data_IF_424195312431
#
_entry.id   IF_424195312431
#
_cell.length_a   1.000
_cell.length_b   1.000
_cell.length_c   1.000
_cell.angle_alpha   90.00
_cell.angle_beta   90.00
_cell.angle_gamma   90.00
#
_symmetry.space_group_name_H-M   'P 1'
#
loop_
_entity.id
_entity.type
_entity.pdbx_description
1 polymer ?
#
# COMPACT_ATOMS: atom_id res chain seq x y z
N UNK A 1 24.39 -1.55 -14.77
CA UNK A 1 23.45 -0.72 -14.61
C UNK A 1 22.50 -1.03 -13.77
N UNK A 2 22.28 0.59 -12.75
CA UNK A 2 21.30 0.57 -12.22
C UNK A 2 19.90 -0.03 -11.68
N UNK A 3 18.98 -0.27 -11.45
CA UNK A 3 17.76 -0.60 -11.36
C UNK A 3 17.09 -0.04 -10.33
N UNK A 4 16.51 0.99 -10.50
CA UNK A 4 15.40 1.87 -10.01
C UNK A 4 14.26 1.39 -9.05
N UNK A 5 13.73 0.35 -9.89
CA UNK A 5 12.63 0.11 -9.31
C UNK A 5 12.78 -1.45 -10.12
N UNK A 6 11.90 -2.54 -8.93
CA UNK A 6 11.15 -4.07 -9.26
C UNK A 6 10.02 -4.57 -9.58
N UNK A 7 9.42 -4.21 -10.70
CA UNK A 7 8.21 -4.61 -11.01
C UNK A 7 7.76 -6.14 -10.70
N UNK A 8 6.89 -6.86 -10.09
CA UNK A 8 7.27 -7.76 -9.74
C UNK A 8 4.67 -8.62 -9.91
N UNK A 9 4.75 -9.11 -10.75
CA UNK A 9 3.61 -9.63 -10.99
C UNK A 9 3.49 -11.63 -10.44
N UNK A 10 2.36 -11.33 -9.33
CA UNK A 10 2.47 -12.66 -8.91
C UNK A 10 1.56 -13.54 -8.97
N UNK A 11 0.92 -14.38 -9.91
CA UNK A 11 -0.21 -15.10 -10.41
C UNK A 11 -0.81 -15.82 -8.54
N UNK A 12 -2.19 -15.55 -8.00
CA UNK A 12 -2.20 -16.17 -7.00
C UNK A 12 -3.04 -17.08 -7.81
N UNK A 13 -3.57 -18.42 -6.17
CA UNK A 13 -4.13 -19.84 -6.39
C UNK A 13 -5.70 -19.77 -7.18
N UNK A 14 -6.10 -18.28 -7.40
CA UNK A 14 -7.18 -18.45 -7.94
C UNK A 14 -6.95 -17.81 -9.52
N UNK A 15 -6.13 -17.48 -9.78
CA UNK A 15 -5.78 -16.65 -11.18
C UNK A 15 -5.24 -15.77 -10.92
N UNK A 16 -5.67 -14.67 -9.83
CA UNK A 16 -5.96 -13.46 -9.50
C UNK A 16 -4.40 -13.36 -9.64
N UNK A 17 -3.82 -12.01 -9.83
CA UNK A 17 -2.42 -11.34 -9.91
C UNK A 17 -2.61 -10.33 -8.76
N UNK A 18 -1.28 -10.01 -8.47
CA UNK A 18 -0.66 -9.45 -7.00
C UNK A 18 0.22 -8.63 -8.00
N UNK A 19 0.15 -7.22 -7.94
CA UNK A 19 0.96 -6.63 -8.65
C UNK A 19 1.98 -5.46 -7.93
N UNK A 20 3.45 -5.62 -7.52
CA UNK A 20 3.66 -4.56 -7.20
C UNK A 20 5.21 -3.95 -7.33
N UNK A 21 5.62 -2.65 -7.39
CA UNK A 21 6.67 -2.04 -7.91
C UNK A 21 7.09 -1.57 -6.76
N UNK A 22 8.43 -2.01 -6.67
CA UNK A 22 9.38 -1.64 -5.40
C UNK A 22 10.45 -0.56 -6.26
N UNK A 23 10.56 0.84 -5.73
CA UNK A 23 11.31 1.79 -6.10
C UNK A 23 12.75 1.46 -4.88
N UNK A 24 13.30 1.45 -5.58
CA UNK A 24 14.74 2.03 -4.13
C UNK A 24 15.36 3.06 -4.29
N UNK A 25 14.78 4.15 -4.63
CA UNK A 25 15.33 5.57 -5.01
C UNK A 25 13.84 6.68 -4.13
N UNK A 26 13.13 6.09 -3.97
CA UNK A 26 11.90 6.76 -3.43
C UNK A 26 11.85 7.12 -2.11
N UNK A 27 12.02 7.96 -1.25
CA UNK A 27 11.56 8.29 -0.29
C UNK A 27 10.70 7.35 0.78
N UNK A 28 9.98 7.18 0.36
CA UNK A 28 8.92 5.67 1.07
C UNK A 28 9.45 4.73 1.50
N UNK A 29 9.55 4.48 2.78
CA UNK A 29 9.96 2.83 3.04
C UNK A 29 9.33 1.87 2.52
N UNK A 30 10.31 1.04 2.06
CA UNK A 30 9.64 -0.46 1.52
C UNK A 30 8.51 -1.09 1.89
N UNK A 31 8.36 -0.98 3.69
CA UNK A 31 7.12 -1.82 3.79
C UNK A 31 5.97 -1.02 3.32
N UNK A 32 5.74 0.65 3.39
CA UNK A 32 5.13 1.40 3.30
C UNK A 32 4.91 1.19 1.50
N UNK A 33 5.64 1.09 1.11
CA UNK A 33 5.66 0.88 -0.59
C UNK A 33 4.50 -0.53 -0.96
N UNK A 34 5.02 -1.50 -0.31
CA UNK A 34 4.52 -2.97 -0.41
C UNK A 34 2.88 -3.07 0.04
N UNK A 35 2.99 -2.37 1.41
CA UNK A 35 1.50 -2.11 2.19
C UNK A 35 0.49 -1.31 1.27
N UNK A 36 1.05 -0.37 0.74
CA UNK A 36 -0.08 0.72 0.09
C UNK A 36 -0.22 0.45 -1.57
N UNK A 37 0.22 -0.68 -1.78
CA UNK A 37 0.13 -1.46 -3.31
C UNK A 37 -0.93 -2.55 -3.30
N UNK A 38 -0.76 -3.26 -1.81
CA UNK A 38 -1.77 -4.41 -1.34
C UNK A 38 -3.08 -3.73 -1.31
N UNK A 39 -3.27 -2.82 -0.51
CA UNK A 39 -4.10 -2.01 0.11
C UNK A 39 -4.97 -1.22 -0.98
N UNK A 40 -4.49 -1.00 -1.73
CA UNK A 40 -4.71 -0.47 -3.17
C UNK A 40 -5.64 -1.47 -3.51
N UNK A 41 -5.27 -2.70 -4.00
CA UNK A 41 -5.89 -3.52 -5.22
C UNK A 41 -7.07 -4.06 -4.38
N UNK A 42 -6.75 -3.97 -3.19
CA UNK A 42 -7.90 -4.70 -2.12
C UNK A 42 -8.94 -3.73 -2.52
N UNK A 43 -9.14 -2.38 -2.26
CA UNK A 43 -9.96 -1.96 -2.43
C UNK A 43 -10.38 -1.27 -4.11
N UNK A 44 -10.13 -1.44 -4.82
CA UNK A 44 -10.07 -1.33 -6.30
C UNK A 44 -10.86 -2.46 -6.70
N UNK A 45 -10.84 -3.32 -6.01
CA UNK A 45 -11.32 -5.27 -6.60
C UNK A 45 -10.46 -6.12 -7.33
N UNK A 46 -9.03 -5.56 -7.60
CA UNK A 46 -7.83 -6.57 -8.39
C UNK A 46 -7.70 -7.90 -7.39
N UNK A 47 -7.68 -7.72 -5.85
CA UNK A 47 -7.55 -8.72 -5.24
C UNK A 47 -9.14 -8.88 -4.62
N UNK A 48 -9.49 -9.88 -4.54
CA UNK A 48 -10.92 -9.94 -4.20
C UNK A 48 -11.09 -10.87 -2.35
N UNK A 49 -11.50 -10.44 -1.56
CA UNK A 49 -12.01 -10.78 -0.33
C UNK A 49 -11.96 -12.65 -0.39
N UNK A 50 -10.96 -13.67 0.18
CA UNK A 50 -10.75 -14.76 0.81
C UNK A 50 -9.65 -14.90 -0.67
N UNK A 51 -9.32 -14.50 -0.90
CA UNK A 51 -8.11 -14.45 -2.10
C UNK A 51 -6.83 -14.60 -0.97
N UNK A 52 -5.68 -15.90 -1.18
CA UNK A 52 -4.82 -16.39 -0.67
C UNK A 52 -3.66 -15.65 -1.49
N UNK A 53 -2.93 -14.52 -0.33
CA UNK A 53 -1.34 -13.65 -0.19
C UNK A 53 -0.37 -14.84 -0.45
N UNK A 54 0.59 -14.22 -0.69
CA UNK A 54 2.08 -15.27 -0.81
C UNK A 54 2.37 -15.51 0.97
N UNK A 55 2.80 -16.39 1.22
CA UNK A 55 3.92 -15.98 2.38
C UNK A 55 4.96 -14.92 2.56
N UNK A 56 5.06 -14.32 3.72
CA UNK A 56 6.02 -14.09 3.64
C UNK A 56 7.17 -13.70 3.32
N UNK A 57 7.49 -14.74 3.61
CA UNK A 57 9.07 -15.35 3.00
C UNK A 57 8.70 -15.65 1.29
N UNK A 58 7.76 -16.01 0.91
CA UNK A 58 7.87 -16.09 -0.72
C UNK A 58 7.67 -14.70 -1.08
N UNK A 59 7.08 -13.66 -0.33
CA UNK A 59 6.96 -12.38 -1.57
C UNK A 59 8.52 -11.30 -0.75
N UNK A 60 8.96 -11.52 0.12
CA UNK A 60 9.99 -10.96 0.24
C UNK A 60 11.02 -11.78 -0.67
N UNK A 61 11.07 -12.73 -0.93
CA UNK A 61 12.10 -13.50 -2.30
C UNK A 61 11.70 -12.81 -3.78
N UNK A 62 10.43 -12.82 -4.00
CA UNK A 62 9.97 -12.50 -5.15
C UNK A 62 10.21 -10.53 -5.03
N UNK A 63 10.12 -10.03 -4.09
CA UNK A 63 10.29 -8.81 -4.32
C UNK A 63 11.76 -8.50 -4.26
N UNK A 64 12.55 -9.20 -3.78
CA UNK A 64 14.16 -9.24 -3.37
C UNK A 64 14.01 -8.00 -2.36
N UNK A 65 13.33 -8.06 -1.35
CA UNK A 65 13.26 -7.24 -0.18
C UNK A 65 13.31 -8.31 0.98
N UNK A 66 13.88 -7.76 2.71
CA UNK A 66 14.12 -8.26 3.53
C UNK A 66 12.36 -8.94 4.30
N UNK A 67 12.84 -10.25 5.07
CA UNK A 67 11.49 -10.93 5.49
C UNK A 67 11.11 -10.13 6.25
N UNK A 68 11.92 -9.24 7.47
CA UNK A 68 11.71 -8.02 8.44
C UNK A 68 10.41 -7.01 7.47
N UNK A 69 10.78 -6.42 6.63
CA UNK A 69 10.09 -5.71 5.85
C UNK A 69 9.26 -5.96 5.41
N UNK A 70 9.06 -7.26 5.01
CA UNK A 70 7.96 -8.11 4.13
C UNK A 70 6.43 -7.86 5.66
N UNK A 71 7.03 -8.83 6.41
CA UNK A 71 6.33 -9.08 7.83
C UNK A 71 5.73 -7.92 8.27
N UNK A 72 6.27 -6.64 8.22
CA UNK A 72 5.88 -5.42 8.88
C UNK A 72 4.88 -5.08 7.93
N UNK A 73 5.22 -5.00 6.65
CA UNK A 73 3.87 -4.51 5.57
C UNK A 73 2.51 -5.49 5.77
N UNK A 74 2.37 -6.56 6.41
CA UNK A 74 1.76 -7.75 6.59
C UNK A 74 1.08 -7.18 7.80
N UNK A 75 1.94 -6.83 8.71
CA UNK A 75 1.57 -6.99 10.53
C UNK A 75 0.55 -5.67 9.97
N UNK A 76 0.84 -4.41 9.21
CA UNK A 76 0.37 -3.41 9.43
C UNK A 76 -1.21 -3.31 8.60
N UNK A 77 -0.96 -3.93 6.96
CA UNK A 77 -2.44 -4.55 6.43
C UNK A 77 -3.20 -5.64 7.51
N UNK A 78 -2.75 -6.08 8.47
CA UNK A 78 -3.65 -7.00 9.27
C UNK A 78 -4.45 -6.21 10.54
N UNK A 79 -3.27 -5.28 10.77
CA UNK A 79 -3.58 -4.22 11.89
C UNK A 79 -5.16 -3.18 11.43
N UNK A 80 -4.96 -3.29 10.35
CA UNK A 80 -5.81 -2.09 9.51
C UNK A 80 -7.27 -2.78 9.11
N UNK A 81 -7.05 -4.36 8.71
CA UNK A 81 -8.14 -5.33 8.65
C UNK A 81 -8.16 -5.40 7.17
N UNK A 82 -7.20 -5.45 6.23
CA UNK A 82 -7.33 -5.63 4.74
C UNK A 82 -7.32 -7.33 4.51
N UNK A 83 -6.07 -7.74 5.43
CA UNK A 83 -5.44 -9.27 5.37
C UNK A 83 -6.15 -9.84 6.80
N UNK A 84 -6.16 -11.24 6.98
CA UNK A 84 -5.93 -12.02 7.87
C UNK A 84 -5.18 -13.33 7.90
N UNK A 85 -4.45 -13.48 9.15
CA UNK A 85 -3.90 -14.62 9.19
C UNK A 85 -4.82 -16.08 9.71
N UNK A 86 -4.68 -16.94 8.91
CA UNK A 86 -5.41 -18.40 9.42
C UNK A 86 -4.09 -19.26 9.94
N UNK A 87 -4.20 -19.91 11.14
CA UNK A 87 -3.29 -20.67 11.63
C UNK A 87 -3.47 -21.69 10.76
N UNK A 88 -2.10 -22.66 10.11
CA UNK A 88 -2.21 -23.14 9.43
C UNK A 88 -2.73 -23.62 8.09
N UNK A 89 -2.98 -22.31 7.78
CA UNK A 89 -3.77 -22.70 6.75
C UNK A 89 -3.23 -21.05 5.74
N UNK A 90 -2.60 -20.35 6.35
CA UNK A 90 -1.88 -18.92 5.52
C UNK A 90 -2.53 -17.83 5.49
N UNK A 91 -2.47 -16.67 4.71
CA UNK A 91 -2.61 -14.90 5.27
C UNK A 91 -4.02 -14.94 3.58
N UNK A 92 -4.76 -14.39 3.63
CA UNK A 92 -5.58 -14.46 3.05
C UNK A 92 -6.22 -12.98 2.97
N UNK A 93 -6.66 -12.17 1.91
CA UNK A 93 -7.40 -10.74 1.62
C UNK A 93 -8.98 -10.81 2.68
N UNK A 94 -9.17 -10.25 3.76
CA UNK A 94 -10.11 -10.04 4.24
C UNK A 94 -11.03 -10.15 3.95
N UNK A 95 -12.51 -10.70 4.92
CA UNK A 95 -13.83 -10.23 3.83
C UNK A 95 -14.84 -9.20 4.39
N UNK A 96 -13.74 -8.45 4.86
CA UNK A 96 -14.42 -6.67 5.50
C UNK A 96 -15.13 -6.47 3.98
N UNK A 97 -15.90 -5.63 4.61
CA UNK A 97 -16.93 -4.54 3.86
C UNK A 97 -15.34 -3.67 3.07
N UNK A 98 -15.90 -3.67 1.72
CA UNK A 98 -14.34 -2.66 0.59
C UNK A 98 -14.84 -0.77 1.37
N UNK A 99 -16.26 -0.53 1.12
CA UNK A 99 -16.58 0.24 1.54
C UNK A 99 -15.76 0.98 3.44
N UNK A 100 -16.29 0.17 4.10
CA UNK A 100 -15.43 0.37 5.12
C UNK A 100 -13.94 0.76 5.24
N UNK A 101 -13.17 -0.47 4.40
CA UNK A 101 -11.96 -0.62 3.93
C UNK A 101 -11.15 1.04 3.24
N UNK A 102 -12.69 1.65 2.84
CA UNK A 102 -12.11 2.72 1.64
C UNK A 102 -12.61 3.79 2.86
N UNK A 103 -13.34 3.94 4.04
CA UNK A 103 -13.43 5.11 4.46
C UNK A 103 -12.02 5.21 5.88
N UNK A 104 -11.54 3.80 6.21
CA UNK A 104 -10.70 3.63 7.03
C UNK A 104 -9.36 4.57 6.17
N UNK A 105 -9.27 4.32 5.05
CA UNK A 105 -8.22 4.96 3.87
C UNK A 105 -8.31 6.53 4.26
N UNK A 106 -9.41 6.69 3.43
CA UNK A 106 -9.82 7.98 3.80
C UNK A 106 -9.43 9.05 4.97
N UNK A 107 -9.67 8.43 6.21
CA UNK A 107 -9.38 8.71 7.10
C UNK A 107 -7.88 8.96 7.50
N UNK A 108 -7.18 8.08 6.88
CA UNK A 108 -5.59 8.26 6.93
C UNK A 108 -5.65 9.31 6.43
N UNK A 109 -5.85 9.31 5.12
CA UNK A 109 -5.14 10.01 3.77
C UNK A 109 -5.94 11.83 4.21
N UNK A 110 -6.87 11.73 5.36
CA UNK A 110 -7.42 13.24 5.51
C UNK A 110 -6.41 13.66 7.30
N UNK A 111 -6.10 12.40 7.63
CA UNK A 111 -4.59 13.03 8.84
C UNK A 111 -3.70 13.51 8.33
N UNK A 112 -3.27 12.98 7.16
CA UNK A 112 -1.90 12.87 6.63
C UNK A 112 -1.97 14.37 6.06
N UNK A 113 -2.91 14.52 4.67
CA UNK A 113 -3.13 16.30 4.81
C UNK A 113 -3.21 17.20 5.90
N UNK A 114 -3.72 16.76 7.08
CA UNK A 114 -3.79 17.91 8.02
C UNK A 114 -2.32 18.02 8.24
N UNK A 115 -1.48 17.33 8.61
CA UNK A 115 -0.03 17.06 9.24
C UNK A 115 0.82 18.43 7.79
N UNK A 116 0.65 18.22 6.62
CA UNK A 116 0.92 19.02 5.33
C UNK A 116 0.26 19.97 5.24
N UNK A 117 -0.99 20.48 5.50
CA UNK A 117 -1.60 21.59 5.74
C UNK A 117 -1.23 22.53 6.96
N UNK A 118 -0.95 21.86 8.00
CA UNK A 118 -0.07 22.51 9.13
C UNK A 118 1.46 23.22 8.70
N UNK A 119 2.24 21.93 7.98
CA UNK A 119 3.38 22.68 7.52
C UNK A 119 3.39 23.55 6.44
N UNK A 120 2.62 23.13 5.53
CA UNK A 120 2.77 24.32 4.63
C UNK A 120 2.22 25.97 4.97
N UNK A 121 1.24 26.13 5.77
CA UNK A 121 0.48 27.35 6.71
C UNK A 121 2.05 28.01 7.42
N UNK A 122 2.77 26.85 8.13
CA UNK A 122 3.70 27.68 8.35
C UNK A 122 5.22 28.30 8.57
N UNK A 123 5.24 28.42 7.07
CA UNK A 123 5.93 28.61 5.61
C UNK A 123 5.31 29.53 4.86
N UNK A 124 4.25 30.14 5.11
CA UNK A 124 3.22 30.81 4.50
C UNK A 124 2.74 30.58 3.12
N UNK A 125 2.38 29.73 2.61
CA UNK A 125 1.35 28.67 1.73
C UNK A 125 0.53 29.14 1.65
N UNK A 126 -0.47 30.21 0.48
CA UNK A 126 -1.74 30.31 0.46
C UNK A 126 -2.59 29.05 0.06
N UNK A 127 -3.74 29.18 0.48
CA UNK A 127 -5.00 27.98 -0.34
C UNK A 127 -4.82 27.70 -1.72
N UNK A 128 -4.21 29.30 -2.09
CA UNK A 128 -4.31 28.82 -3.47
C UNK A 128 -2.95 28.45 -4.05
N UNK A 129 -1.81 28.76 -3.44
CA UNK A 129 -0.95 27.91 -3.76
C UNK A 129 -0.92 26.61 -3.55
N UNK A 130 -1.22 26.10 -2.04
CA UNK A 130 -1.61 25.06 -1.57
C UNK A 130 -2.46 23.97 -3.25
N UNK A 131 -3.16 24.90 -3.54
CA UNK A 131 -4.65 23.66 -4.87
C UNK A 131 -3.72 24.03 -5.82
N UNK A 132 -2.71 24.93 -6.25
CA UNK A 132 -2.22 24.30 -7.35
C UNK A 132 -0.71 23.56 -7.08
N UNK A 133 -0.51 23.15 -6.14
CA UNK A 133 0.67 21.98 -5.72
C UNK A 133 0.08 20.47 -5.63
N UNK A 134 -1.24 20.55 -5.12
CA UNK A 134 -1.90 19.15 -5.14
C UNK A 134 -2.08 18.70 -6.16
N UNK A 135 -2.92 19.98 -7.51
CA UNK A 135 -3.29 19.55 -8.25
C UNK A 135 -1.88 18.81 -9.45
N UNK A 136 -0.67 19.79 -9.53
CA UNK A 136 0.15 19.49 -9.96
C UNK A 136 1.08 17.93 -9.95
N UNK A 137 0.26 17.27 -8.31
CA UNK A 137 1.22 16.25 -8.04
C UNK A 137 0.32 15.59 -8.43
N UNK A 138 -1.05 15.44 -8.42
CA UNK A 138 -2.50 14.76 -8.87
C UNK A 138 -2.44 14.58 -10.21
N UNK A 139 -1.85 15.36 -11.21
CA UNK A 139 -1.34 14.93 -12.52
C UNK A 139 -0.12 14.20 -12.95
N UNK A 140 0.77 14.19 -12.03
CA UNK A 140 2.23 13.59 -12.45
C UNK A 140 2.35 12.14 -11.99
N UNK A 141 1.06 11.88 -10.95
CA UNK A 141 1.10 10.38 -10.13
C UNK A 141 0.10 9.40 -11.06
#
# INVERSE_FOLDING_TARGET
MYIDSIYTIITLKRGDTLNINISNTSTVPLYEQIETQIKNQIINGSLNPGDGLPSIRNLAKELKVSIITTKRSYEELEKDGFIETIVGKGTFVSNQNTERLKEITLYNIENKLEEIIKQAKAIGITLEEGLEIFKSIYEEV
#
